data_IF_790530637212
#
_entry.id   IF_790530637212
#
_cell.length_a   1.000
_cell.length_b   1.000
_cell.length_c   1.000
_cell.angle_alpha   90.00
_cell.angle_beta   90.00
_cell.angle_gamma   90.00
#
_symmetry.space_group_name_H-M   'P 1'
#
loop_
_entity.id
_entity.type
_entity.pdbx_description
1 polymer ?
#
# COMPACT_ATOMS: atom_id res chain seq x y z
N UNK A 1 -7.66 -1.31 -23.17
CA UNK A 1 -6.79 -0.70 -22.89
C UNK A 1 -6.76 -0.67 -21.19
N UNK A 2 -6.32 -1.91 -20.13
CA UNK A 2 -5.96 -1.87 -19.27
C UNK A 2 -4.77 -0.60 -18.35
N UNK A 3 -5.96 0.72 -18.00
CA UNK A 3 -5.31 1.10 -17.22
C UNK A 3 -4.52 0.48 -15.86
N UNK A 4 -3.30 0.15 -15.89
CA UNK A 4 -2.54 0.25 -14.57
C UNK A 4 -2.45 1.07 -13.80
N UNK A 5 -3.29 1.01 -12.35
CA UNK A 5 -3.16 2.31 -11.41
C UNK A 5 -1.85 1.64 -10.52
N UNK A 6 -1.03 2.69 -10.26
CA UNK A 6 -0.19 2.91 -9.71
C UNK A 6 1.23 2.34 -10.23
N UNK A 7 1.82 1.75 -11.02
CA UNK A 7 3.04 1.46 -11.43
C UNK A 7 4.28 1.89 -10.02
N UNK A 8 4.96 1.01 -9.17
CA UNK A 8 6.15 1.56 -8.96
C UNK A 8 7.09 0.59 -9.22
N UNK A 9 7.80 1.09 -9.76
CA UNK A 9 9.06 0.39 -10.44
C UNK A 9 10.00 -0.09 -9.41
N UNK A 10 10.29 -1.32 -9.35
CA UNK A 10 11.07 -2.02 -8.53
C UNK A 10 12.67 -2.31 -8.58
N UNK A 11 14.01 -2.08 -8.66
CA UNK A 11 15.03 -2.63 -9.31
C UNK A 11 15.50 -3.21 -8.02
N UNK A 12 15.16 -4.91 -7.78
CA UNK A 12 15.47 -5.59 -6.78
C UNK A 12 15.22 -6.78 -7.54
N UNK A 13 15.12 -7.37 -8.28
CA UNK A 13 15.32 -8.17 -9.71
C UNK A 13 14.06 -8.21 -10.62
N UNK A 14 14.10 -6.63 -11.15
CA UNK A 14 13.16 -6.78 -12.51
C UNK A 14 11.78 -6.73 -12.35
N UNK A 15 11.05 -7.19 -11.24
CA UNK A 15 10.14 -6.95 -10.33
C UNK A 15 9.02 -6.18 -10.83
N UNK A 16 7.48 -5.64 -11.34
CA UNK A 16 6.43 -5.08 -11.45
C UNK A 16 5.54 -5.33 -9.99
N UNK A 17 5.35 -4.30 -9.17
CA UNK A 17 3.85 -4.66 -8.56
C UNK A 17 2.97 -3.97 -8.42
N UNK A 18 1.72 -4.14 -8.82
CA UNK A 18 0.47 -3.20 -8.49
C UNK A 18 -0.43 -4.02 -7.57
N UNK A 19 -1.62 -2.94 -7.59
CA UNK A 19 -3.21 -2.94 -7.01
C UNK A 19 -4.00 -3.26 -7.38
N UNK A 20 -4.52 -3.78 -8.08
CA UNK A 20 -5.97 -4.21 -8.67
C UNK A 20 -6.96 -4.04 -7.77
N UNK A 21 -8.10 -3.14 -8.06
CA UNK A 21 -9.04 -2.85 -7.35
C UNK A 21 -10.80 -3.68 -8.09
N UNK A 22 -10.33 -4.04 -8.56
CA UNK A 22 -11.41 -4.94 -9.49
C UNK A 22 -12.67 -5.19 -9.02
N UNK A 23 -13.85 -4.94 -9.22
CA UNK A 23 -14.73 -5.15 -7.54
C UNK A 23 -15.28 -6.36 -7.79
N UNK A 24 -14.89 -7.83 -8.53
CA UNK A 24 -15.30 -9.20 -7.94
C UNK A 24 -13.77 -9.60 -7.53
N UNK A 25 -12.55 -9.64 -8.47
CA UNK A 25 -11.74 -9.76 -7.82
C UNK A 25 -10.41 -9.17 -7.31
N UNK A 26 -10.51 -7.82 -6.91
CA UNK A 26 -9.25 -7.57 -5.87
C UNK A 26 -7.93 -7.94 -5.30
N UNK A 27 -6.80 -7.86 -6.13
CA UNK A 27 -5.78 -8.25 -6.02
C UNK A 27 -4.54 -7.35 -6.12
N UNK A 28 -3.48 -8.21 -5.50
CA UNK A 28 -2.14 -7.41 -5.85
C UNK A 28 -1.72 -8.44 -6.71
N UNK A 29 -1.22 -7.90 -7.85
CA UNK A 29 0.00 -8.81 -8.72
C UNK A 29 1.18 -8.41 -9.05
N UNK A 30 2.25 -9.05 -9.30
CA UNK A 30 3.32 -8.80 -9.94
C UNK A 30 3.54 -9.64 -11.51
N UNK A 31 4.45 -8.60 -12.03
CA UNK A 31 5.32 -9.57 -13.53
C UNK A 31 6.89 -8.83 -13.32
N UNK A 32 7.17 -9.67 -14.30
CA UNK A 32 8.94 -8.88 -14.92
C UNK A 32 8.49 -7.48 -15.37
N UNK A 33 9.97 -6.87 -15.52
CA UNK A 33 9.69 -5.67 -16.24
C UNK A 33 9.46 -5.72 -17.87
N UNK A 34 9.79 -7.03 -18.06
CA UNK A 34 9.61 -7.19 -20.20
C UNK A 34 7.88 -7.46 -19.63
N UNK A 35 6.89 -7.29 -18.59
CA UNK A 35 5.45 -7.79 -18.49
C UNK A 35 5.15 -9.09 -18.98
N UNK A 36 6.25 -10.12 -18.21
CA UNK A 36 6.13 -11.45 -18.71
C UNK A 36 5.84 -12.15 -17.76
N UNK A 37 5.57 -13.25 -16.97
CA UNK A 37 5.57 -14.23 -15.77
C UNK A 37 4.26 -13.47 -14.93
N UNK A 38 3.11 -12.61 -15.25
CA UNK A 38 2.53 -12.00 -14.01
C UNK A 38 1.63 -13.13 -13.96
N UNK A 39 1.50 -13.20 -12.53
CA UNK A 39 0.61 -13.58 -11.57
C UNK A 39 0.09 -12.84 -10.25
N UNK A 40 -0.72 -13.52 -9.93
CA UNK A 40 -1.47 -12.96 -8.74
C UNK A 40 -0.50 -13.33 -7.06
N UNK A 41 -0.01 -12.10 -6.69
CA UNK A 41 0.47 -12.95 -5.35
C UNK A 41 0.05 -12.70 -3.93
N UNK A 42 -1.78 -11.85 -4.03
CA UNK A 42 -2.25 -11.81 -2.99
C UNK A 42 -3.87 -11.42 -3.24
N UNK A 43 -5.00 -12.55 -2.86
CA UNK A 43 -6.31 -12.56 -3.14
C UNK A 43 -6.71 -11.55 -1.95
N UNK A 44 -7.38 -10.90 -2.37
CA UNK A 44 -7.97 -9.86 -1.19
C UNK A 44 -9.72 -10.32 -1.47
N UNK A 45 -9.95 -11.16 -2.02
CA UNK A 45 -11.58 -11.35 -2.11
C UNK A 45 -11.93 -12.26 -0.87
N UNK A 46 -11.30 -12.44 0.37
CA UNK A 46 -11.89 -13.03 1.41
C UNK A 46 -12.35 -12.33 2.33
N UNK A 47 -12.36 -10.72 1.74
CA UNK A 47 -13.01 -10.23 2.71
C UNK A 47 -14.81 -9.71 2.45
N UNK A 48 -15.29 -9.93 3.33
CA UNK A 48 -16.99 -10.11 3.19
C UNK A 48 -17.27 -8.87 2.29
N UNK A 49 -16.88 -7.67 2.75
CA UNK A 49 -17.38 -6.42 2.17
C UNK A 49 -16.71 -6.05 0.90
N UNK A 50 -15.89 -7.12 0.36
CA UNK A 50 -14.54 -6.41 -0.68
C UNK A 50 -13.85 -6.09 -0.19
N UNK A 51 -12.82 -5.00 -1.11
CA UNK A 51 -11.27 -4.49 -1.24
C UNK A 51 -11.30 -3.36 -1.57
N UNK A 52 -10.28 -2.51 -1.54
CA UNK A 52 -9.97 -1.42 -2.34
C UNK A 52 -8.71 -0.72 -1.76
N UNK A 53 -8.03 -2.12 -2.69
CA UNK A 53 -6.42 -1.99 -2.68
C UNK A 53 -5.73 -1.23 -3.42
N UNK A 54 -5.35 0.20 -2.37
CA UNK A 54 -4.86 1.33 -3.11
C UNK A 54 -3.54 1.30 -3.18
N UNK A 55 -2.34 2.53 -2.48
CA UNK A 55 -1.39 2.72 -2.42
C UNK A 55 -0.20 1.52 -1.82
N UNK A 56 0.67 1.44 -2.65
CA UNK A 56 1.56 0.30 -2.63
C UNK A 56 2.82 0.55 -2.42
N UNK A 57 3.97 0.20 -1.27
CA UNK A 57 4.78 0.35 -1.03
C UNK A 57 5.53 -0.60 -0.40
N UNK A 58 6.93 -0.44 -0.89
CA UNK A 58 8.15 -1.45 -0.65
C UNK A 58 9.04 -1.07 0.19
N UNK A 59 9.59 -2.22 1.09
CA UNK A 59 10.52 -2.33 2.08
C UNK A 59 11.45 -2.68 1.90
N UNK A 60 12.42 -2.21 0.96
CA UNK A 60 13.92 -3.00 0.03
C UNK A 60 14.59 -4.16 1.16
N UNK A 61 14.58 -3.77 2.68
CA UNK A 61 15.47 -3.90 3.41
C UNK A 61 14.78 -5.16 4.12
N UNK A 62 13.44 -5.39 4.38
CA UNK A 62 12.78 -6.25 4.71
C UNK A 62 12.20 -7.48 3.27
N UNK A 63 12.53 -7.06 2.00
CA UNK A 63 11.52 -7.63 0.99
C UNK A 63 10.13 -7.67 1.46
N UNK A 64 9.32 -6.67 1.47
CA UNK A 64 7.91 -7.02 1.96
C UNK A 64 7.25 -6.11 1.35
N UNK A 65 6.53 -6.09 1.00
CA UNK A 65 5.13 -5.20 0.75
C UNK A 65 4.31 -4.83 1.89
N UNK A 66 3.94 -3.18 0.93
CA UNK A 66 2.84 -2.74 2.08
C UNK A 66 2.00 -2.35 1.41
N UNK A 67 0.70 -1.80 1.44
CA UNK A 67 -0.07 -1.51 0.95
C UNK A 67 -1.86 -0.99 1.96
N UNK A 68 -2.13 -0.50 1.21
CA UNK A 68 -3.78 0.12 2.14
C UNK A 68 -4.88 -0.34 1.19
N UNK A 69 -5.42 -0.70 1.81
CA UNK A 69 -7.03 -0.66 1.82
C UNK A 69 -8.13 -0.01 2.56
N UNK A 70 -8.30 0.96 1.04
CA UNK A 70 -9.60 1.85 1.82
C UNK A 70 -10.70 1.57 2.24
N UNK A 71 -11.55 0.11 1.51
CA UNK A 71 -12.99 -0.13 1.89
C UNK A 71 -12.67 -0.74 3.23
N UNK A 72 -11.57 -1.52 3.96
CA UNK A 72 -11.08 -1.88 5.29
C UNK A 72 -10.55 -1.62 5.89
N UNK A 73 -9.94 0.18 5.89
CA UNK A 73 -10.05 0.43 6.70
C UNK A 73 -8.39 0.24 7.35
N UNK A 74 -7.76 -0.22 6.51
CA UNK A 74 -6.77 -1.21 7.32
C UNK A 74 -4.96 -0.90 6.54
N UNK A 75 -3.88 -1.21 6.86
CA UNK A 75 -2.51 -1.79 6.55
C UNK A 75 -2.03 -3.11 6.53
N UNK A 76 -1.90 -3.36 5.45
CA UNK A 76 -1.04 -4.79 5.53
C UNK A 76 -0.09 -4.77 4.86
N UNK A 77 0.68 -6.28 5.04
CA UNK A 77 1.87 -6.45 4.49
C UNK A 77 2.01 -7.89 4.36
N UNK A 78 3.01 -8.41 3.12
CA UNK A 78 3.57 -9.91 2.94
C UNK A 78 5.38 -9.24 2.82
N UNK A 79 5.19 -11.05 2.08
CA UNK A 79 6.41 -10.81 1.74
C UNK A 79 6.14 -10.69 -0.20
N UNK A 80 7.35 -10.39 -1.15
CA UNK A 80 7.67 -10.32 -2.03
C UNK A 80 6.54 -11.66 -3.01
N UNK A 81 6.25 -12.87 -2.48
CA UNK A 81 5.39 -13.83 -3.13
C UNK A 81 3.99 -13.80 -2.37
N UNK A 82 3.75 -13.07 -1.46
CA UNK A 82 2.62 -12.94 -0.88
C UNK A 82 2.33 -13.97 -0.21
N UNK A 83 3.48 -14.33 0.71
CA UNK A 83 3.48 -15.00 1.77
C UNK A 83 3.90 -14.44 3.16
N UNK A 84 3.25 -14.67 4.26
CA UNK A 84 3.78 -14.40 5.42
C UNK A 84 2.72 -12.99 5.58
N UNK A 85 1.48 -13.14 5.26
CA UNK A 85 0.59 -11.50 5.13
C UNK A 85 0.26 -11.81 6.56
N UNK A 86 0.55 -9.90 6.96
CA UNK A 86 -0.14 -9.60 8.38
C UNK A 86 -1.21 -8.09 8.08
N UNK A 87 -1.96 -8.01 8.66
CA UNK A 87 -2.73 -7.14 9.10
C UNK A 87 -1.78 -6.05 9.89
N UNK A 88 -1.06 -5.20 9.76
CA UNK A 88 -0.54 -4.17 10.61
C UNK A 88 -1.38 -3.64 11.06
N UNK A 89 -2.15 -2.34 10.88
CA UNK A 89 -3.03 -1.96 11.58
C UNK A 89 -4.54 -1.97 11.07
N UNK A 90 -5.85 -1.81 11.63
CA UNK A 90 -7.51 -1.44 11.34
C UNK A 90 -7.71 -0.13 12.42
N UNK A 91 -7.67 0.85 11.61
CA UNK A 91 -8.61 2.26 12.17
C UNK A 91 -9.05 2.87 11.49
N UNK A 92 -10.57 3.03 11.53
CA UNK A 92 -10.87 3.63 10.95
C UNK A 92 -10.88 5.47 11.10
N UNK A 93 -10.52 5.68 12.10
CA UNK A 93 -10.19 7.22 12.66
C UNK A 93 -9.36 7.77 11.70
N UNK A 94 -8.02 6.72 11.50
CA UNK A 94 -7.19 7.40 11.13
C UNK A 94 -6.57 6.82 9.00
N UNK A 95 -7.78 5.51 8.94
CA UNK A 95 -7.52 5.06 7.47
C UNK A 95 -9.29 5.21 7.42
N UNK A 96 -9.61 6.43 7.03
CA UNK A 96 -11.40 6.27 7.03
C UNK A 96 -11.02 6.35 5.12
N UNK A 97 -9.96 6.78 4.26
CA UNK A 97 -10.46 6.67 2.89
C UNK A 97 -8.61 6.70 2.62
N UNK A 98 -7.72 5.63 3.21
CA UNK A 98 -6.17 5.95 2.72
C UNK A 98 -6.30 5.68 1.10
N UNK A 99 -5.43 6.80 0.66
CA UNK A 99 -4.93 6.64 -0.93
C UNK A 99 -3.62 6.28 -1.39
N UNK A 100 -2.50 6.68 -0.97
CA UNK A 100 -0.99 6.67 -1.02
C UNK A 100 -0.22 6.28 0.08
N UNK A 101 0.75 5.12 0.23
CA UNK A 101 1.61 5.05 1.29
C UNK A 101 2.65 5.13 0.87
N UNK A 102 3.38 5.20 1.42
CA UNK A 102 5.43 5.00 1.58
C UNK A 102 6.03 4.75 2.78
N UNK A 103 6.86 4.45 2.73
CA UNK A 103 7.79 3.95 3.92
C UNK A 103 9.10 4.49 4.25
N UNK A 104 9.46 4.46 4.94
CA UNK A 104 10.76 5.34 5.95
C UNK A 104 11.37 5.03 7.22
N UNK A 105 12.68 4.19 7.04
CA UNK A 105 12.90 3.53 8.36
C UNK A 105 12.25 2.44 9.08
N UNK A 106 11.77 2.89 10.23
CA UNK A 106 10.28 2.12 11.41
C UNK A 106 8.92 2.97 10.99
N UNK A 107 8.95 3.83 9.96
CA UNK A 107 7.42 4.37 10.05
C UNK A 107 7.22 4.01 8.50
N UNK A 108 5.74 4.27 8.24
CA UNK A 108 5.16 3.68 7.51
C UNK A 108 4.25 5.36 7.59
N UNK A 109 4.01 5.79 6.42
CA UNK A 109 3.63 6.82 6.06
C UNK A 109 2.17 6.88 5.25
N UNK A 110 1.16 7.68 5.49
CA UNK A 110 0.01 7.49 4.21
C UNK A 110 -0.72 9.36 4.22
N UNK A 111 -1.40 8.82 3.20
CA UNK A 111 -2.78 10.17 2.83
C UNK A 111 -4.04 9.64 2.72
N UNK A 112 -5.06 10.24 3.62
CA UNK A 112 -6.21 9.60 3.26
C UNK A 112 -7.14 10.83 3.13
N UNK A 113 -7.93 10.39 2.56
CA UNK A 113 -8.96 11.65 1.94
C UNK A 113 -10.31 12.12 2.24
N UNK A 114 -10.83 11.52 3.03
CA UNK A 114 -11.63 11.76 3.83
C UNK A 114 -11.43 12.60 5.28
N UNK A 115 -10.22 12.62 5.79
CA UNK A 115 -9.64 13.16 6.90
C UNK A 115 -9.03 14.33 6.47
N UNK A 116 -8.58 14.02 5.04
CA UNK A 116 -7.73 15.24 4.66
C UNK A 116 -6.10 14.85 4.98
N UNK A 117 -5.70 13.61 6.13
CA UNK A 117 -4.35 14.33 6.95
C UNK A 117 -3.25 13.30 5.81
N UNK A 118 -2.12 13.98 6.22
CA UNK A 118 -0.82 12.79 6.59
C UNK A 118 -0.60 12.87 7.60
N UNK A 119 -0.14 11.02 7.15
CA UNK A 119 -0.25 10.32 8.86
C UNK A 119 0.82 9.12 8.79
N UNK A 120 1.20 8.94 9.79
CA UNK A 120 2.03 7.97 10.32
C UNK A 120 2.12 7.42 11.40
N UNK A 121 2.55 6.19 11.62
CA UNK A 121 2.36 5.15 12.52
C UNK A 121 3.74 4.36 12.18
N UNK A 122 4.17 3.31 13.44
CA UNK A 122 5.00 2.27 13.17
C UNK A 122 5.09 0.99 12.25
N UNK A 123 5.54 0.89 11.67
CA UNK A 123 5.67 -0.37 10.59
C UNK A 123 5.15 -1.23 10.49
N UNK A 124 5.31 -1.83 11.72
CA UNK A 124 5.44 -3.39 12.62
C UNK A 124 4.14 -3.69 13.02
N UNK A 125 3.92 -3.00 13.54
CA UNK A 125 2.73 -2.67 14.25
C UNK A 125 1.34 -1.71 14.40
N UNK A 126 1.38 -0.90 13.68
CA UNK A 126 0.58 0.39 14.03
C UNK A 126 0.70 1.08 15.12
N UNK A 127 1.65 1.22 15.72
CA UNK A 127 1.53 2.07 17.05
C UNK A 127 1.83 3.48 16.66
N UNK A 128 1.78 4.21 17.83
CA UNK A 128 2.37 5.54 17.91
C UNK A 128 1.87 6.64 16.53
N UNK A 129 0.51 6.51 16.21
CA UNK A 129 0.07 6.84 15.56
C UNK A 129 0.03 8.44 15.46
N UNK A 130 0.36 9.38 14.41
CA UNK A 130 0.75 10.63 14.41
C UNK A 130 -0.16 11.33 13.20
N UNK A 131 -0.78 12.12 13.50
CA UNK A 131 -1.45 13.74 12.25
C UNK A 131 0.11 14.42 11.98
N UNK A 132 0.64 13.82 10.87
CA UNK A 132 1.58 15.30 10.73
C UNK A 132 1.49 16.92 10.04
N UNK A 133 -0.06 16.36 9.13
CA UNK A 133 -0.34 17.51 8.72
C UNK A 133 -1.66 17.70 8.33
N UNK A 134 -2.85 18.52 7.77
CA UNK A 134 -3.78 18.73 7.51
C UNK A 134 -3.93 19.76 6.25
N UNK A 135 -4.90 18.90 5.29
CA UNK A 135 -4.30 19.46 3.95
C UNK A 135 -5.89 20.09 3.71
N UNK A 136 -5.69 20.99 2.63
CA UNK A 136 -6.99 21.64 2.58
C UNK A 136 -7.77 20.83 1.76
N UNK A 137 -7.32 20.02 0.57
CA UNK A 137 -7.58 18.90 -0.49
C UNK A 137 -7.43 17.68 -0.30
N UNK A 138 -7.66 17.18 -1.31
CA UNK A 138 -7.65 15.46 -1.44
C UNK A 138 -6.38 15.55 -1.84
N UNK A 139 -5.59 14.63 -0.78
CA UNK A 139 -3.89 14.51 -1.43
C UNK A 139 -3.38 13.02 -2.38
N UNK A 140 -3.23 12.73 -2.96
CA UNK A 140 -3.05 12.11 -4.00
C UNK A 140 -2.07 10.83 -3.93
N UNK A 141 -0.79 11.61 -3.85
CA UNK A 141 0.63 11.04 -3.42
C UNK A 141 1.13 11.29 -2.38
N UNK A 142 2.08 10.45 -1.86
CA UNK A 142 3.20 10.80 -0.79
C UNK A 142 4.30 9.95 -1.33
N UNK A 143 5.32 10.78 -1.08
CA UNK A 143 6.69 9.92 -1.45
C UNK A 143 8.01 10.91 -0.39
N UNK A 144 8.59 10.09 0.03
CA UNK A 144 9.65 10.45 1.00
C UNK A 144 10.99 10.77 0.41
N UNK A 145 11.81 11.87 0.41
CA UNK A 145 12.92 12.31 -0.37
C UNK A 145 13.87 12.06 0.42
N UNK A 146 15.36 11.19 0.47
CA UNK A 146 16.14 11.59 1.63
C UNK A 146 17.18 11.11 0.62
N UNK A 147 18.21 11.86 1.31
CA UNK A 147 19.73 11.94 0.49
C UNK A 147 20.63 10.71 0.36
N UNK A 148 20.16 9.62 1.05
CA UNK A 148 20.79 8.71 1.14
C UNK A 148 19.69 6.94 0.20
N UNK A 149 18.89 7.65 -0.13
CA UNK A 149 17.85 6.78 -1.36
C UNK A 149 17.99 7.07 -2.70
#
# INVERSE_FOLDING_TARGET
MNYLPSQKYLNISGLLFWTDWDKDIPRIECAEMSGTNRKVIFNVTNYKNGAWPNGLSLDYTLKRLYWIDARADSIHSSKYDGSDHREIMRNSAFLSHPFSITLFESDVYWTDWRTTNVIKADKFNGSNIRVLDQILNQPCDIKIVHPSR
#
